data_IF_717228556999
#
_entry.id   IF_717228556999
#
_cell.length_a   1.000
_cell.length_b   1.000
_cell.length_c   1.000
_cell.angle_alpha   90.00
_cell.angle_beta   90.00
_cell.angle_gamma   90.00
#
_symmetry.space_group_name_H-M   'P 1'
#
loop_
_entity.id
_entity.type
_entity.pdbx_description
1 polymer ?
#
# COMPACT_ATOMS: atom_id res chain seq x y z
N UNK A 1 -1.54 -6.89 -15.05
CA UNK A 1 -0.36 -6.31 -14.74
C UNK A 1 -0.62 -6.43 -13.51
N UNK A 2 0.58 -6.99 -12.20
CA UNK A 2 0.62 -6.96 -11.07
C UNK A 2 1.68 -6.32 -10.49
N UNK A 3 1.55 -5.42 -9.99
CA UNK A 3 2.76 -4.76 -8.75
C UNK A 3 2.77 -5.56 -7.34
N UNK A 4 4.16 -6.02 -7.40
CA UNK A 4 4.31 -6.67 -6.29
C UNK A 4 5.40 -6.35 -5.21
N UNK A 5 5.43 -6.24 -4.09
CA UNK A 5 6.22 -6.00 -3.42
C UNK A 5 5.95 -5.88 -1.59
N UNK A 6 6.75 -5.63 -0.71
CA UNK A 6 6.40 -5.24 0.30
C UNK A 6 5.95 -3.76 0.77
N UNK A 7 6.08 -3.97 2.27
CA UNK A 7 5.34 -2.83 2.94
C UNK A 7 6.51 -1.68 4.05
N UNK A 8 7.42 -1.63 2.86
CA UNK A 8 8.61 -1.28 3.12
C UNK A 8 10.08 -2.07 2.84
N UNK A 9 11.19 -1.58 2.91
CA UNK A 9 12.50 -2.49 2.39
C UNK A 9 13.66 -2.15 3.50
N UNK A 10 13.85 -1.54 3.97
CA UNK A 10 14.69 -1.51 5.13
C UNK A 10 14.64 -2.00 6.31
N UNK A 11 15.09 -3.50 6.24
CA UNK A 11 14.51 -4.50 7.53
C UNK A 11 15.99 -5.21 7.42
N UNK A 12 17.00 -5.13 8.85
CA UNK A 12 18.03 -5.92 8.92
C UNK A 12 18.01 -7.04 9.46
N UNK A 13 16.50 -7.88 9.65
CA UNK A 13 16.43 -9.30 9.93
C UNK A 13 16.36 -9.74 8.20
N UNK A 14 16.58 -9.07 7.07
CA UNK A 14 16.83 -9.86 5.75
C UNK A 14 18.10 -9.72 5.58
N UNK A 15 18.78 -9.58 6.25
CA UNK A 15 20.19 -9.41 5.91
C UNK A 15 20.68 -11.04 5.94
N UNK A 16 21.15 -11.89 4.98
CA UNK A 16 21.22 -13.00 5.31
C UNK A 16 20.41 -14.55 4.63
N UNK A 17 19.30 -13.89 4.74
CA UNK A 17 18.21 -14.43 3.83
C UNK A 17 17.65 -13.44 2.54
N UNK A 18 17.24 -12.50 2.23
CA UNK A 18 16.76 -11.52 1.38
C UNK A 18 18.27 -11.45 0.65
N UNK A 19 19.00 -9.80 1.75
CA UNK A 19 19.63 -9.39 1.29
C UNK A 19 21.44 -10.10 1.51
N UNK A 20 22.08 -9.81 0.09
CA UNK A 20 22.90 -10.57 0.73
C UNK A 20 24.49 -9.77 1.85
N UNK A 21 25.18 -11.05 2.60
CA UNK A 21 25.51 -10.90 4.00
C UNK A 21 26.87 -9.68 4.37
N UNK A 22 26.80 -9.34 2.97
CA UNK A 22 27.89 -8.67 3.18
C UNK A 22 27.71 -6.82 2.44
N UNK A 23 26.12 -6.54 2.05
CA UNK A 23 25.74 -5.86 1.14
C UNK A 23 25.51 -4.20 1.72
N UNK A 24 26.29 -3.37 1.53
CA UNK A 24 25.67 -2.24 2.28
C UNK A 24 24.28 -1.20 2.31
N UNK A 25 24.25 -0.60 3.44
CA UNK A 25 22.59 -0.30 3.85
C UNK A 25 21.94 0.70 2.47
N UNK A 26 23.43 1.17 2.12
CA UNK A 26 22.24 2.35 0.88
C UNK A 26 22.28 1.32 -0.31
N UNK A 27 22.35 0.39 -0.39
CA UNK A 27 22.40 -0.58 -2.22
C UNK A 27 21.40 -1.51 -1.67
N UNK A 28 20.40 -1.55 -0.43
CA UNK A 28 19.56 -2.41 -0.04
C UNK A 28 18.54 -2.33 -0.88
N UNK A 29 17.85 -0.48 -1.28
CA UNK A 29 16.50 -0.76 -2.11
C UNK A 29 17.15 -0.83 -3.61
N UNK A 30 18.72 -0.68 -4.13
CA UNK A 30 18.95 -1.49 -5.74
C UNK A 30 18.66 -3.02 -5.45
N UNK A 31 18.88 -3.66 -4.55
CA UNK A 31 18.99 -5.02 -4.68
C UNK A 31 17.61 -5.32 -4.65
N UNK A 32 16.45 -4.24 -3.34
CA UNK A 32 15.13 -4.69 -3.66
C UNK A 32 14.44 -4.62 -5.05
N UNK A 33 14.75 -3.61 -5.60
CA UNK A 33 13.83 -2.98 -6.77
C UNK A 33 14.39 -3.96 -8.10
N UNK A 34 15.94 -4.91 -8.23
CA UNK A 34 16.00 -6.05 -8.90
C UNK A 34 15.02 -7.22 -8.68
N UNK A 35 14.44 -7.48 -7.92
CA UNK A 35 13.73 -8.67 -7.09
C UNK A 35 12.06 -8.46 -7.25
N UNK A 36 12.01 -6.98 -6.78
CA UNK A 36 10.18 -6.24 -7.04
C UNK A 36 10.00 -5.58 -7.71
N UNK A 37 8.65 -5.12 -8.56
CA UNK A 37 8.49 -4.12 -9.02
C UNK A 37 8.13 -2.95 -8.26
N UNK A 38 7.31 -3.19 -7.36
CA UNK A 38 6.83 -1.79 -6.25
C UNK A 38 7.40 -1.99 -5.04
N UNK A 39 6.65 -0.59 -3.96
CA UNK A 39 7.15 -0.46 -3.11
C UNK A 39 5.62 0.22 -2.35
N UNK A 40 5.37 -0.28 -1.24
CA UNK A 40 4.60 0.47 -0.22
C UNK A 40 5.63 1.56 1.17
N UNK A 41 5.35 2.96 0.11
CA UNK A 41 6.71 4.15 1.09
C UNK A 41 5.68 4.38 2.42
N UNK A 42 6.16 3.85 3.56
CA UNK A 42 5.75 3.99 5.09
C UNK A 42 6.93 5.23 5.44
N UNK A 43 7.23 5.25 5.21
CA UNK A 43 8.42 6.69 6.03
C UNK A 43 7.50 7.73 5.57
N UNK A 44 6.57 7.76 4.37
CA UNK A 44 5.65 9.24 4.36
C UNK A 44 4.63 9.37 5.91
N UNK A 45 4.27 7.83 6.19
CA UNK A 45 3.02 8.03 7.46
C UNK A 45 3.71 8.43 8.74
N UNK A 46 4.86 8.50 9.04
CA UNK A 46 5.55 8.96 9.96
C UNK A 46 6.50 10.54 10.36
N UNK A 47 6.59 10.42 8.99
CA UNK A 47 7.58 11.75 8.36
C UNK A 47 6.50 12.71 7.07
N UNK A 48 6.08 13.67 6.98
CA UNK A 48 5.24 14.76 6.15
C UNK A 48 6.32 14.77 4.84
N UNK A 49 6.02 13.91 4.21
CA UNK A 49 6.85 14.01 2.30
C UNK A 49 7.49 15.68 2.01
N UNK A 50 8.66 15.66 2.10
CA UNK A 50 8.98 17.00 1.23
C UNK A 50 9.20 16.69 0.33
N UNK A 51 9.41 17.99 -0.59
CA UNK A 51 9.32 17.71 -2.34
C UNK A 51 10.61 17.18 -3.07
N UNK A 52 11.53 17.83 -2.08
CA UNK A 52 13.09 17.28 -2.69
C UNK A 52 13.27 15.38 -2.28
N UNK A 53 12.49 15.08 -0.85
CA UNK A 53 12.25 13.82 -0.76
C UNK A 53 11.66 12.97 -1.76
N UNK A 54 10.94 13.52 -2.32
CA UNK A 54 10.22 12.92 -3.54
C UNK A 54 10.63 12.99 -4.95
N UNK A 55 11.80 14.14 -4.91
CA UNK A 55 12.29 14.39 -6.22
C UNK A 55 13.31 13.16 -6.12
N UNK A 56 14.06 13.25 -5.35
CA UNK A 56 15.15 12.01 -4.79
C UNK A 56 14.60 10.68 -5.32
N UNK A 57 13.68 10.53 -4.16
CA UNK A 57 12.75 9.22 -4.86
C UNK A 57 12.47 9.30 -6.61
N UNK A 58 11.72 10.15 -7.28
CA UNK A 58 11.50 10.05 -8.82
C UNK A 58 13.05 9.66 -9.56
N UNK A 59 14.40 10.32 -9.05
CA UNK A 59 15.52 10.57 -9.83
C UNK A 59 15.47 9.21 -9.34
N UNK A 60 15.98 8.27 -8.03
CA UNK A 60 16.07 6.83 -8.10
C UNK A 60 15.66 6.06 -8.67
N UNK A 61 14.47 6.13 -8.71
CA UNK A 61 13.53 5.21 -9.64
C UNK A 61 13.63 5.12 -11.45
N UNK A 62 14.15 6.51 -12.04
CA UNK A 62 14.63 6.41 -13.24
C UNK A 62 15.83 5.29 -13.40
N UNK A 63 16.21 4.66 -12.63
CA UNK A 63 16.95 3.26 -12.80
C UNK A 63 16.51 2.04 -13.10
N UNK A 64 14.75 2.24 -12.82
CA UNK A 64 14.03 1.07 -12.54
C UNK A 64 12.34 1.24 -13.05
N UNK A 65 12.57 1.28 -14.78
CA UNK A 65 11.12 2.03 -15.28
C UNK A 65 9.70 1.23 -15.12
N UNK A 66 9.50 0.54 -14.99
CA UNK A 66 8.57 -0.15 -14.31
C UNK A 66 8.39 0.00 -13.13
N UNK A 67 9.17 0.37 -12.38
CA UNK A 67 8.81 -0.16 -10.49
C UNK A 67 7.95 1.09 -10.51
N UNK A 68 6.98 0.80 -9.42
CA UNK A 68 5.87 1.99 -8.92
C UNK A 68 6.27 2.17 -7.03
N UNK A 69 5.92 3.31 -6.77
CA UNK A 69 6.26 3.83 -5.44
C UNK A 69 4.57 4.23 -4.95
N UNK A 70 4.37 3.32 -3.89
CA UNK A 70 2.94 3.83 -3.66
C UNK A 70 3.16 4.56 -2.37
N UNK A 71 2.46 5.02 -1.72
CA UNK A 71 2.76 5.85 -0.69
C UNK A 71 2.00 6.21 0.46
N UNK A 72 2.17 5.47 1.61
CA UNK A 72 1.41 5.97 2.70
C UNK A 72 0.96 6.90 3.07
N UNK A 73 -0.29 7.62 3.04
CA UNK A 73 -0.79 9.00 4.00
C UNK A 73 -0.04 9.15 5.51
N UNK A 74 0.23 10.52 5.63
CA UNK A 74 0.49 10.80 7.12
C UNK A 74 -0.36 10.70 7.75
N UNK A 75 0.26 10.06 9.30
CA UNK A 75 -0.50 9.75 10.44
C UNK A 75 -1.03 11.35 10.68
N UNK A 76 -0.81 12.51 10.48
CA UNK A 76 -1.50 13.31 10.71
C UNK A 76 -2.60 13.44 10.34
N UNK A 77 -2.40 13.17 8.81
CA UNK A 77 -3.88 13.23 7.95
C UNK A 77 -4.85 12.18 8.50
N UNK A 78 -4.83 10.74 8.69
CA UNK A 78 -5.70 9.61 8.52
C UNK A 78 -6.26 9.51 10.49
N UNK A 79 -4.88 9.98 11.12
CA UNK A 79 -4.89 9.27 12.64
C UNK A 79 -5.60 10.51 13.82
N UNK A 80 -4.62 11.45 13.14
CA UNK A 80 -4.49 12.62 14.25
C UNK A 80 -5.62 14.07 13.67
N UNK A 81 -5.50 14.09 12.69
CA UNK A 81 -7.14 15.06 12.16
C UNK A 81 -8.20 14.38 11.71
N UNK A 82 -7.47 13.11 11.34
CA UNK A 82 -9.10 12.07 11.52
C UNK A 82 -9.96 12.59 10.13
N UNK A 83 -9.69 12.56 9.44
CA UNK A 83 -9.77 13.00 7.43
C UNK A 83 -10.51 14.48 7.72
N UNK A 84 -10.44 15.51 8.92
CA UNK A 84 -10.58 16.71 8.79
C UNK A 84 -10.73 17.59 8.05
N UNK A 85 -9.05 17.47 7.73
CA UNK A 85 -8.15 18.30 7.44
C UNK A 85 -7.79 18.12 5.91
N UNK A 86 -8.35 18.55 5.32
CA UNK A 86 -8.43 18.20 3.73
C UNK A 86 -6.95 19.50 2.88
N UNK A 87 -7.00 20.48 3.62
CA UNK A 87 -6.12 21.58 3.23
C UNK A 87 -4.30 20.40 3.51
N UNK A 88 -4.53 19.78 4.49
CA UNK A 88 -2.89 18.83 4.33
C UNK A 88 -3.27 17.92 3.54
N UNK A 89 -4.33 17.64 3.08
CA UNK A 89 -3.96 16.57 2.11
C UNK A 89 -3.98 16.89 0.89
N UNK A 90 -4.18 17.74 0.28
CA UNK A 90 -4.50 18.53 -0.64
C UNK A 90 -2.76 19.06 -0.63
N UNK A 91 -1.61 19.57 -0.23
CA UNK A 91 -0.91 19.71 0.72
C UNK A 91 0.29 17.96 0.30
N UNK A 92 -0.15 17.28 0.95
CA UNK A 92 0.32 16.17 0.70
C UNK A 92 0.05 15.43 -1.21
N UNK A 93 -0.70 15.55 -1.33
CA UNK A 93 -1.19 15.55 -2.71
C UNK A 93 0.14 16.07 -3.64
N UNK A 94 -0.12 17.14 -3.46
CA UNK A 94 0.74 18.25 -4.15
C UNK A 94 2.53 17.45 -4.02
N UNK A 95 3.04 17.25 -2.68
CA UNK A 95 4.13 16.79 -2.67
C UNK A 95 4.64 15.25 -3.35
N UNK A 96 3.74 14.51 -3.13
CA UNK A 96 3.92 12.97 -4.19
C UNK A 96 3.72 12.71 -5.33
N UNK A 97 2.74 13.75 -5.87
CA UNK A 97 2.68 13.98 -7.21
C UNK A 97 3.74 14.50 -8.18
N UNK A 98 4.95 14.75 -7.79
CA UNK A 98 5.90 15.28 -7.88
C UNK A 98 6.87 13.86 -8.61
N UNK A 99 6.68 12.58 -8.00
CA UNK A 99 6.93 10.95 -8.52
C UNK A 99 6.05 11.13 -9.74
N UNK A 100 4.97 11.82 -10.49
CA UNK A 100 4.92 11.25 -11.88
C UNK A 100 4.51 10.17 -11.62
N UNK A 101 4.63 9.32 -13.44
CA UNK A 101 4.41 8.27 -13.49
C UNK A 101 5.04 7.23 -12.61
N UNK A 102 6.15 7.52 -11.77
CA UNK A 102 6.18 6.63 -10.11
C UNK A 102 5.33 6.12 -9.51
N UNK A 103 4.79 7.56 -9.58
CA UNK A 103 3.37 7.37 -7.93
C UNK A 103 2.54 6.44 -8.37
N UNK A 104 2.62 5.30 -8.23
CA UNK A 104 1.71 3.90 -7.63
C UNK A 104 0.18 4.23 -7.05
N UNK A 105 -0.39 4.10 -6.05
CA UNK A 105 -1.67 4.59 -5.26
C UNK A 105 -0.85 4.92 -3.65
N UNK A 106 -1.88 6.08 -3.41
CA UNK A 106 -1.89 6.69 -2.23
C UNK A 106 -2.77 5.87 -1.41
N UNK A 107 -2.22 5.31 -0.25
CA UNK A 107 -2.66 4.60 0.71
C UNK A 107 -2.96 5.64 1.88
N UNK A 108 -4.55 5.64 1.91
CA UNK A 108 -5.29 5.94 3.29
C UNK A 108 -5.77 4.62 4.13
N UNK A 109 -4.78 4.71 5.45
CA UNK A 109 -5.07 3.56 6.78
C UNK A 109 -5.87 4.31 7.27
N UNK A 110 -6.85 3.98 7.74
CA UNK A 110 -7.50 4.76 9.09
C UNK A 110 -7.49 3.88 10.38
N UNK A 111 -7.38 4.43 11.62
CA UNK A 111 -6.88 4.09 12.71
C UNK A 111 -8.71 3.22 13.10
N UNK A 112 -8.53 1.96 13.91
CA UNK A 112 -9.35 1.11 14.29
C UNK A 112 -10.51 2.29 15.09
N UNK A 113 -10.02 3.60 15.83
CA UNK A 113 -10.64 4.28 16.32
C UNK A 113 -11.31 5.31 15.99
N UNK A 114 -11.30 5.76 14.95
CA UNK A 114 -12.47 5.74 13.87
C UNK A 114 -13.28 5.36 13.00
N UNK A 115 -14.29 5.16 13.76
CA UNK A 115 -15.83 4.69 13.57
C UNK A 115 -16.44 5.43 11.70
N UNK A 116 -17.39 4.30 11.43
CA UNK A 116 -17.86 5.05 10.53
C UNK A 116 -18.64 6.03 10.30
N UNK A 117 -18.37 7.41 9.52
CA UNK A 117 -19.32 8.71 9.69
C UNK A 117 -19.07 8.81 7.61
N UNK A 118 -20.36 8.23 7.17
CA UNK A 118 -20.12 9.00 5.88
C UNK A 118 -20.05 10.00 5.76
N UNK A 119 -20.84 10.80 6.46
CA UNK A 119 -20.66 12.19 5.80
C UNK A 119 -19.16 12.88 5.77
N UNK A 120 -18.33 12.49 7.06
CA UNK A 120 -16.95 12.79 6.97
C UNK A 120 -16.08 12.59 5.81
N UNK A 121 -16.68 10.95 5.38
CA UNK A 121 -15.98 10.12 3.93
C UNK A 121 -16.13 11.32 2.81
N UNK A 122 -17.63 11.56 2.57
CA UNK A 122 -17.84 12.41 1.46
C UNK A 122 -17.16 13.38 1.55
N UNK A 123 -16.93 14.20 2.61
CA UNK A 123 -16.38 15.97 2.52
C UNK A 123 -14.69 15.25 2.24
N UNK A 124 -14.19 14.47 2.74
CA UNK A 124 -12.85 14.00 2.64
C UNK A 124 -12.44 13.71 1.35
N UNK A 125 -13.62 12.35 0.35
CA UNK A 125 -13.09 12.44 -0.70
C UNK A 125 -13.33 13.54 -1.97
N UNK A 126 -13.95 14.58 -1.60
CA UNK A 126 -14.05 16.08 -2.49
C UNK A 126 -12.90 16.29 -2.94
N UNK A 127 -11.92 16.35 -1.44
CA UNK A 127 -10.31 17.40 -1.86
C UNK A 127 -9.45 16.19 -2.50
N UNK A 128 -9.83 14.84 -2.49
CA UNK A 128 -8.60 13.71 -3.76
C UNK A 128 -8.92 14.31 -5.03
N UNK A 129 -7.97 14.47 -5.69
CA UNK A 129 -7.47 14.62 -7.23
C UNK A 129 -7.84 13.29 -8.21
N UNK A 130 -8.88 13.05 -8.78
CA UNK A 130 -9.11 11.71 -9.92
C UNK A 130 -8.14 11.57 -10.33
N UNK A 131 -7.15 12.46 -11.20
CA UNK A 131 -6.04 12.12 -11.57
C UNK A 131 -4.91 10.95 -11.21
N UNK A 132 -5.07 10.68 -9.65
CA UNK A 132 -4.09 10.11 -8.69
C UNK A 132 -5.58 8.83 -8.43
N UNK A 133 -4.47 7.37 -8.26
CA UNK A 133 -5.18 5.98 -7.83
C UNK A 133 -5.32 6.05 -6.02
N UNK A 134 -6.23 6.30 -5.37
CA UNK A 134 -6.17 6.45 -4.00
C UNK A 134 -6.97 4.82 -3.56
N UNK A 135 -6.10 4.57 -2.56
CA UNK A 135 -6.52 3.09 -1.31
C UNK A 135 -7.18 3.45 -0.30
N UNK A 136 -8.24 3.23 0.49
CA UNK A 136 -8.82 3.26 1.89
C UNK A 136 -8.89 2.28 2.17
N UNK A 137 -7.99 1.83 3.66
CA UNK A 137 -8.12 0.54 4.66
C UNK A 137 -8.87 1.11 5.98
N UNK A 138 -9.73 0.30 6.39
CA UNK A 138 -10.67 0.97 7.38
C UNK A 138 -10.12 -0.49 8.26
N UNK A 139 -9.66 -0.10 9.26
CA UNK A 139 -9.53 -0.99 10.97
C UNK A 139 -10.53 -1.22 11.84
N UNK A 140 -11.74 -0.44 11.03
CA UNK A 140 -12.74 -1.03 11.84
C UNK A 140 -13.98 -1.22 11.11
N UNK A 141 -14.38 -2.30 11.73
CA UNK A 141 -15.52 -3.22 11.05
C UNK A 141 -16.97 -2.08 10.87
N UNK A 142 -17.25 -1.22 11.62
CA UNK A 142 -18.03 -0.31 10.87
C UNK A 142 -18.56 0.41 9.62
N UNK A 143 -17.34 0.63 9.42
CA UNK A 143 -17.02 1.13 7.57
C UNK A 143 -17.65 0.29 6.68
N UNK A 144 -17.69 -1.48 6.58
CA UNK A 144 -18.04 -2.26 5.77
C UNK A 144 -19.26 -2.08 5.32
N UNK A 145 -19.53 -1.66 4.89
CA UNK A 145 -21.38 -1.41 4.60
C UNK A 145 -21.58 -0.64 2.87
N UNK A 146 -22.58 -0.85 2.58
CA UNK A 146 -23.27 -0.67 1.24
C UNK A 146 -22.70 0.81 0.69
N UNK A 147 -23.12 1.84 1.70
CA UNK A 147 -23.01 3.32 1.06
C UNK A 147 -21.31 3.51 1.40
N UNK A 148 -20.75 3.20 2.12
CA UNK A 148 -19.55 3.13 1.92
C UNK A 148 -18.55 2.51 0.61
N UNK A 149 -18.99 1.29 0.36
CA UNK A 149 -18.67 1.06 -1.03
C UNK A 149 -19.46 1.45 -2.20
N UNK A 150 -20.24 2.12 -2.20
CA UNK A 150 -21.15 2.87 -3.06
C UNK A 150 -20.34 4.14 -3.47
N UNK A 151 -20.03 4.87 -2.54
CA UNK A 151 -19.10 6.10 -2.45
C UNK A 151 -17.26 5.77 -2.85
N UNK A 152 -17.60 5.21 -2.40
CA UNK A 152 -15.96 4.22 -2.96
C UNK A 152 -15.89 4.15 -4.59
N UNK A 153 -16.79 3.22 -4.78
CA UNK A 153 -17.25 3.38 -6.63
C UNK A 153 -16.93 4.43 -7.52
N UNK A 154 -17.98 5.06 -6.90
CA UNK A 154 -18.43 6.57 -7.65
C UNK A 154 -17.21 7.71 -7.75
N UNK A 155 -16.09 7.53 -6.84
CA UNK A 155 -14.63 8.21 -6.82
C UNK A 155 -13.40 7.27 -7.31
N UNK A 156 -13.81 5.64 -7.67
CA UNK A 156 -12.64 4.62 -8.29
C UNK A 156 -11.55 4.97 -7.29
N UNK A 157 -11.97 4.72 -5.83
CA UNK A 157 -10.68 4.81 -4.91
C UNK A 157 -10.70 2.74 -4.37
N UNK A 158 -10.11 2.43 -4.77
CA UNK A 158 -10.02 1.27 -4.26
C UNK A 158 -10.31 1.11 -2.76
N UNK A 159 -10.88 -0.02 -1.97
CA UNK A 159 -11.23 -0.67 -0.99
C UNK A 159 -10.00 -1.57 -0.73
N UNK A 160 -8.95 -1.55 0.31
CA UNK A 160 -8.14 -2.48 0.23
C UNK A 160 -8.67 -3.50 1.31
N UNK A 161 -8.04 -4.37 0.18
CA UNK A 161 -7.87 -6.13 1.21
C UNK A 161 -7.19 -6.54 1.71
N UNK A 162 -7.16 -6.77 2.89
CA UNK A 162 -6.54 -6.83 4.14
C UNK A 162 -6.83 -8.14 5.10
N UNK A 163 -6.18 -8.46 5.86
CA UNK A 163 -6.39 -9.31 6.74
C UNK A 163 -6.11 -8.85 7.85
N UNK A 164 -6.08 -7.45 8.21
CA UNK A 164 -5.63 -7.12 9.88
C UNK A 164 -6.80 -7.39 10.59
N UNK A 165 -6.59 -8.03 11.50
CA UNK A 165 -7.51 -8.39 12.49
C UNK A 165 -9.52 -9.27 12.49
N UNK A 166 -9.35 -9.57 11.04
CA UNK A 166 -10.60 -9.15 10.39
C UNK A 166 -10.15 -10.38 8.87
N UNK A 167 -11.10 -10.81 8.46
CA UNK A 167 -11.09 -12.10 7.10
C UNK A 167 -11.45 -10.41 6.01
N UNK A 168 -10.49 -11.11 4.88
CA UNK A 168 -9.98 -10.09 3.77
C UNK A 168 -11.66 -10.03 3.15
N UNK A 169 -12.53 -8.59 3.09
CA UNK A 169 -13.36 -8.33 2.44
C UNK A 169 -12.82 -8.16 0.97
N UNK A 170 -13.38 -9.06 -0.37
CA UNK A 170 -13.08 -8.67 -1.60
C UNK A 170 -14.07 -8.11 -2.11
N UNK A 171 -14.80 -6.61 -1.99
CA UNK A 171 -15.19 -5.92 -2.15
C UNK A 171 -14.05 -5.22 -3.82
N UNK A 172 -14.71 -4.99 -4.86
CA UNK A 172 -14.24 -4.05 -6.13
C UNK A 172 -14.75 -2.80 -6.22
N UNK A 173 -14.19 -1.94 -5.95
CA UNK A 173 -14.48 -0.74 -5.78
C UNK A 173 -13.77 0.57 -6.45
N UNK A 174 -12.47 0.15 -7.40
CA UNK A 174 -12.35 0.66 -8.34
C UNK A 174 -11.74 -0.13 -9.50
N UNK A 175 -11.58 0.31 -10.58
CA UNK A 175 -10.97 -0.22 -11.72
C UNK A 175 -9.67 -0.64 -11.24
N UNK A 176 -9.40 -0.43 -10.27
CA UNK A 176 -7.24 -1.36 -9.82
C UNK A 176 -7.97 -2.04 -8.37
N UNK A 177 -6.75 -3.19 -8.22
CA UNK A 177 -7.39 -3.96 -6.36
C UNK A 177 -5.58 -3.22 -5.87
N UNK A 178 -6.33 -3.21 -4.89
CA UNK A 178 -5.24 -2.53 -3.52
C UNK A 178 -5.09 -3.55 -2.59
N UNK A 179 -4.17 -4.29 -2.10
CA UNK A 179 -3.99 -5.71 -1.19
C UNK A 179 -2.84 -5.78 -0.02
N UNK A 180 -3.29 -5.64 1.45
CA UNK A 180 -2.24 -5.57 2.34
C UNK A 180 -2.11 -6.52 3.08
N UNK A 181 -1.56 -7.62 3.16
CA UNK A 181 -1.27 -8.53 3.92
C UNK A 181 -0.54 -8.49 4.79
N UNK A 182 -0.91 -8.61 6.77
CA UNK A 182 -0.43 -8.45 7.80
C UNK A 182 -0.11 -9.51 8.52
N UNK A 183 0.38 -10.88 7.65
CA UNK A 183 0.14 -11.98 8.31
C UNK A 183 -0.82 -13.25 8.91
N UNK A 184 -0.81 -14.48 8.64
CA UNK A 184 -1.80 -15.32 9.35
C UNK A 184 -1.54 -15.58 10.46
N UNK A 185 -0.17 -15.38 11.55
CA UNK A 185 -0.17 -15.23 12.42
C UNK A 185 -0.72 -14.09 13.17
N UNK A 186 -1.02 -12.92 12.85
CA UNK A 186 -1.50 -11.31 13.23
C UNK A 186 0.06 -11.05 13.64
N UNK A 187 -0.26 -9.40 13.84
CA UNK A 187 1.41 -9.01 14.69
C UNK A 187 2.74 -8.69 13.45
N UNK A 188 1.97 -8.76 12.10
CA UNK A 188 2.64 -9.12 10.90
C UNK A 188 3.66 -10.00 11.28
N UNK A 189 3.38 -11.00 11.47
CA UNK A 189 3.81 -12.32 11.11
C UNK A 189 3.20 -13.64 10.60
N UNK A 190 4.12 -14.62 9.90
CA UNK A 190 3.45 -15.70 9.52
C UNK A 190 3.26 -15.15 7.99
N UNK A 191 3.98 -16.60 7.71
CA UNK A 191 3.41 -16.64 5.56
C UNK A 191 2.06 -17.60 5.66
N UNK A 192 2.00 -17.29 4.84
CA UNK A 192 0.67 -17.92 3.90
C UNK A 192 0.49 -18.85 3.31
N UNK A 193 -0.36 -19.78 3.53
CA UNK A 193 -0.63 -21.25 2.74
C UNK A 193 -0.77 -21.06 1.03
N UNK A 194 -0.23 -21.99 0.95
CA UNK A 194 0.12 -21.72 -1.11
C UNK A 194 -1.54 -21.69 -1.33
N UNK A 195 -2.62 -22.49 -0.86
CA UNK A 195 -3.73 -22.42 -1.07
C UNK A 195 -4.50 -20.54 -1.13
N UNK A 196 -4.16 -20.01 -0.14
CA UNK A 196 -4.33 -18.92 -0.19
C UNK A 196 -3.79 -17.79 -1.69
N UNK A 197 -2.51 -18.01 -2.07
CA UNK A 197 -1.84 -17.59 -3.44
C UNK A 197 -2.82 -17.83 -4.48
N UNK A 198 -2.63 -19.61 -4.15
CA UNK A 198 -3.81 -19.28 -5.76
C UNK A 198 -5.35 -19.19 -5.56
N UNK A 199 -6.02 -18.57 -4.70
CA UNK A 199 -7.24 -17.79 -4.39
C UNK A 199 -6.74 -16.22 -4.46
N UNK A 200 -6.22 -15.44 -3.84
CA UNK A 200 -5.30 -14.62 -4.50
C UNK A 200 -5.10 -14.62 -6.20
N UNK A 201 -4.16 -14.55 -6.69
CA UNK A 201 -4.08 -14.92 -8.23
C UNK A 201 -5.44 -15.17 -8.78
N UNK A 202 -6.75 -15.84 -8.66
CA UNK A 202 -8.14 -15.96 -9.26
C UNK A 202 -8.23 -14.84 -8.62
N UNK A 203 -8.64 -14.26 -8.14
CA UNK A 203 -9.14 -13.07 -7.48
C UNK A 203 -8.61 -11.56 -8.29
N UNK A 204 -7.61 -11.62 -8.67
CA UNK A 204 -6.77 -10.43 -9.21
C UNK A 204 -6.67 -10.69 -10.71
N UNK A 205 -6.88 -11.47 -11.45
CA UNK A 205 -6.92 -11.99 -12.70
C UNK A 205 -7.18 -10.68 -13.62
N UNK A 206 -6.70 -10.39 -14.50
CA UNK A 206 -7.17 -9.62 -15.72
C UNK A 206 -7.58 -8.06 -15.02
N UNK A 207 -7.05 -8.04 -13.23
CA UNK A 207 -7.30 -7.06 -13.15
C UNK A 207 -5.95 -5.82 -12.63
N UNK A 208 -5.58 -4.56 -12.87
CA UNK A 208 -4.74 -4.03 -12.33
C UNK A 208 -4.65 -4.04 -11.08
N UNK A 209 -3.55 -4.49 -10.38
CA UNK A 209 -3.53 -4.99 -8.95
C UNK A 209 -2.27 -4.32 -8.49
N UNK A 210 -2.12 -3.97 -6.90
CA UNK A 210 -1.11 -3.77 -6.31
C UNK A 210 -0.83 -4.65 -4.49
N UNK A 211 -0.30 -5.55 -4.88
CA UNK A 211 -0.44 -6.35 -3.73
C UNK A 211 1.13 -6.47 -3.24
N UNK A 212 0.51 -5.58 -2.06
CA UNK A 212 1.79 -5.31 -0.47
C UNK A 212 1.94 -6.49 0.58
N UNK A 213 3.25 -7.56 1.01
CA UNK A 213 3.30 -7.71 2.39
C UNK A 213 4.00 -6.99 3.29
N UNK A 214 3.01 -7.17 4.39
CA UNK A 214 3.16 -6.33 5.71
C UNK A 214 3.66 -7.30 6.46
N UNK A 215 3.86 -8.52 6.50
CA UNK A 215 4.34 -9.75 7.38
C UNK A 215 6.02 -9.59 7.52
N UNK A 216 6.23 -8.41 8.14
CA UNK A 216 7.86 -8.29 7.57
C UNK A 216 8.55 -8.76 9.15
N UNK A 217 7.71 -8.74 10.26
CA UNK A 217 8.89 -9.12 11.63
C UNK A 217 9.26 -10.38 11.81
N UNK A 218 8.87 -11.16 10.64
CA UNK A 218 9.28 -12.78 10.97
C UNK A 218 10.75 -13.36 9.77
N UNK A 219 10.59 -12.22 8.72
CA UNK A 219 11.37 -12.28 6.89
C UNK A 219 9.76 -13.08 6.30
N UNK A 220 8.83 -13.35 6.51
CA UNK A 220 7.76 -13.90 6.23
C UNK A 220 7.20 -12.84 4.58
N UNK A 221 7.42 -11.99 4.52
CA UNK A 221 7.13 -10.99 3.88
C UNK A 221 7.30 -10.80 2.14
N UNK A 222 8.86 -10.87 2.06
CA UNK A 222 9.58 -10.98 0.87
C UNK A 222 9.64 -12.59 0.26
N UNK A 223 9.82 -13.67 1.20
CA UNK A 223 9.20 -15.27 0.43
C UNK A 223 7.95 -14.98 0.36
N UNK A 224 6.62 -14.54 0.65
CA UNK A 224 5.45 -14.44 0.07
C UNK A 224 5.36 -14.12 -0.87
N UNK A 225 6.03 -12.60 -1.45
CA UNK A 225 6.13 -11.93 -2.05
C UNK A 225 6.87 -12.29 -3.67
N UNK A 226 7.79 -12.95 -3.22
CA UNK A 226 8.43 -13.84 -4.62
C UNK A 226 7.50 -15.08 -4.74
N UNK A 227 6.72 -16.16 -3.87
CA UNK A 227 6.31 -17.21 -4.67
C UNK A 227 5.09 -16.46 -4.84
N UNK A 228 4.28 -15.32 -4.88
CA UNK A 228 3.12 -15.22 -5.48
C UNK A 228 3.96 -14.42 -6.86
N UNK A 229 4.77 -13.98 -7.33
CA UNK A 229 5.71 -13.33 -8.68
C UNK A 229 5.46 -15.13 -9.23
N UNK A 230 6.17 -15.82 -8.82
CA UNK A 230 6.43 -17.27 -9.42
C UNK A 230 5.37 -17.66 -9.85
N UNK A 231 4.16 -17.40 -9.14
CA UNK A 231 2.97 -18.35 -9.52
C UNK A 231 2.21 -17.48 -10.46
N UNK A 232 2.40 -16.29 -10.86
CA UNK A 232 1.91 -15.33 -11.80
C UNK A 232 2.47 -15.07 -13.12
N UNK A 233 3.90 -15.60 -12.92
CA UNK A 233 4.88 -16.26 -14.26
C UNK A 233 3.52 -17.31 -15.13
#
# INVERSE_FOLDING_TARGET
MVYIGTSGYYYQNWVGEFYPPSIMKYHYFDYYANHFNSLELNSTFYRFPKIQTMRSWKYKLKNYPEFKLSVKVSRNITHKNRLKDTDLMKDFINNVSVLGDKLGVILLQLPPSLKYDILLLEEFVRCLDDNFKFAIEFRNGSWYRLETYTLLKNKNIALVWHDYRQEIVYEKTADFIYVRLHGSNGKYRGSYPQEFFITLKEKINNTLSYVYFNNTDDNSAFKDALRLQELLE
#
